data_IF_970105207963
#
_entry.id   IF_970105207963
#
_cell.length_a   1.000
_cell.length_b   1.000
_cell.length_c   1.000
_cell.angle_alpha   90.00
_cell.angle_beta   90.00
_cell.angle_gamma   90.00
#
_symmetry.space_group_name_H-M   'P 1'
#
loop_
_entity.id
_entity.type
_entity.pdbx_description
1 polymer ?
#
# COMPACT_ATOMS: atom_id res chain seq x y z
N UNK A 1 -26.85 -26.74 1.51
CA UNK A 1 -25.58 -25.86 1.25
C UNK A 1 -24.00 -26.32 1.34
N UNK A 2 -23.21 -26.55 0.51
CA UNK A 2 -22.02 -27.26 0.70
C UNK A 2 -21.21 -26.90 1.87
N UNK A 3 -20.89 -27.30 2.91
CA UNK A 3 -19.63 -26.74 3.09
C UNK A 3 -18.49 -25.97 2.85
N UNK A 4 -18.25 -26.06 1.67
CA UNK A 4 -17.19 -25.59 0.77
C UNK A 4 -18.13 -24.33 0.13
N UNK A 5 -19.08 -24.08 -0.31
CA UNK A 5 -19.68 -22.91 -0.55
C UNK A 5 -19.70 -21.88 0.96
N UNK A 6 -20.50 -22.26 1.13
CA UNK A 6 -20.14 -21.96 3.05
C UNK A 6 -19.39 -21.05 3.22
N UNK A 7 -17.89 -22.03 3.37
CA UNK A 7 -16.60 -21.25 3.77
C UNK A 7 -15.91 -19.99 2.43
N UNK A 8 -16.29 -20.40 1.27
CA UNK A 8 -16.64 -19.43 -0.01
C UNK A 8 -16.77 -18.10 0.35
N UNK A 9 -18.39 -18.13 0.68
CA UNK A 9 -19.26 -16.55 0.88
C UNK A 9 -18.28 -16.16 1.99
N UNK A 10 -17.84 -16.86 3.25
CA UNK A 10 -17.52 -16.15 4.78
C UNK A 10 -15.78 -15.64 4.64
N UNK A 11 -15.20 -15.93 3.19
CA UNK A 11 -13.93 -16.00 3.04
C UNK A 11 -13.57 -14.83 1.88
N UNK A 12 -14.82 -14.98 0.77
CA UNK A 12 -14.74 -13.89 -0.47
C UNK A 12 -15.32 -12.74 -0.17
N UNK A 13 -14.67 -11.47 0.76
CA UNK A 13 -15.07 -9.97 0.76
C UNK A 13 -16.00 -9.94 -0.28
N UNK A 14 -16.15 -10.22 -1.70
CA UNK A 14 -16.91 -9.38 -2.78
C UNK A 14 -18.09 -10.01 -3.03
N UNK A 15 -18.61 -11.08 -2.18
CA UNK A 15 -19.82 -11.01 -1.96
C UNK A 15 -20.27 -10.41 -0.72
N UNK A 16 -22.03 -10.17 -0.94
CA UNK A 16 -22.89 -9.68 0.02
C UNK A 16 -23.09 -10.65 0.95
N UNK A 17 -22.14 -10.42 2.07
CA UNK A 17 -22.29 -11.47 3.25
C UNK A 17 -23.49 -10.76 4.54
N UNK A 18 -24.03 -12.31 5.21
CA UNK A 18 -24.61 -12.14 6.06
C UNK A 18 -23.48 -11.60 7.49
N UNK A 19 -24.28 -11.57 8.99
CA UNK A 19 -24.01 -11.14 9.80
C UNK A 19 -22.55 -12.10 9.79
N UNK A 20 -22.91 -13.74 9.94
CA UNK A 20 -21.32 -14.13 10.57
C UNK A 20 -19.95 -13.88 9.99
N UNK A 21 -20.38 -13.76 8.10
CA UNK A 21 -19.23 -12.75 7.44
C UNK A 21 -18.43 -11.86 8.02
N UNK A 22 -19.25 -10.61 8.47
CA UNK A 22 -19.02 -9.61 8.77
C UNK A 22 -17.93 -9.66 10.27
N UNK A 23 -18.64 -10.71 11.02
CA UNK A 23 -18.06 -10.94 12.76
C UNK A 23 -16.43 -11.33 11.87
N UNK A 24 -16.71 -12.62 11.08
CA UNK A 24 -15.04 -13.03 10.51
C UNK A 24 -14.09 -12.16 10.04
N UNK A 25 -15.34 -11.05 9.56
CA UNK A 25 -14.12 -10.38 8.25
C UNK A 25 -13.36 -8.83 9.82
N UNK A 26 -14.00 -8.71 10.92
CA UNK A 26 -13.82 -8.02 11.80
C UNK A 26 -12.78 -8.43 12.41
N UNK A 27 -13.23 -9.78 13.12
CA UNK A 27 -12.00 -10.69 14.14
C UNK A 27 -10.76 -10.97 12.83
N UNK A 28 -10.89 -11.03 11.74
CA UNK A 28 -9.52 -10.76 11.07
C UNK A 28 -8.84 -9.55 10.90
N UNK A 29 -9.46 -8.43 10.77
CA UNK A 29 -8.92 -7.06 10.51
C UNK A 29 -8.70 -7.20 11.89
N UNK A 30 -8.86 -7.32 13.48
CA UNK A 30 -8.47 -7.04 14.20
C UNK A 30 -7.14 -8.00 14.67
N UNK A 31 -6.93 -8.98 14.41
CA UNK A 31 -5.97 -9.49 14.19
C UNK A 31 -4.76 -9.54 13.32
N UNK A 32 -5.02 -8.85 12.16
CA UNK A 32 -4.29 -7.66 11.53
C UNK A 32 -3.91 -6.58 12.55
N UNK A 33 -4.38 -6.07 13.04
CA UNK A 33 -4.37 -4.46 13.84
C UNK A 33 -3.47 -5.55 14.91
N UNK A 34 -3.47 -6.22 15.65
CA UNK A 34 -2.94 -6.45 17.03
C UNK A 34 -1.62 -7.14 16.67
N UNK A 35 -1.36 -7.78 15.44
CA UNK A 35 -0.04 -7.87 15.01
C UNK A 35 0.70 -6.63 14.86
N UNK A 36 0.14 -5.58 14.33
CA UNK A 36 1.01 -4.70 13.86
C UNK A 36 1.74 -3.97 15.44
N UNK A 37 0.59 -3.85 16.02
CA UNK A 37 0.84 -3.41 17.10
C UNK A 37 2.40 -4.29 18.11
N UNK A 38 1.96 -5.65 18.26
CA UNK A 38 2.93 -6.33 18.77
C UNK A 38 4.18 -6.31 18.17
N UNK A 39 4.02 -6.38 16.51
CA UNK A 39 5.36 -5.99 16.04
C UNK A 39 6.14 -4.28 16.84
N UNK A 40 5.53 -3.31 16.65
CA UNK A 40 5.85 -1.93 17.05
C UNK A 40 5.87 -2.17 18.51
N UNK A 41 5.50 -3.03 19.21
CA UNK A 41 5.73 -3.07 20.91
C UNK A 41 7.01 -4.11 21.05
N UNK A 42 7.14 -5.00 20.36
CA UNK A 42 8.52 -6.06 20.29
C UNK A 42 9.40 -4.97 20.00
N UNK A 43 9.43 -4.08 18.90
CA UNK A 43 10.62 -3.21 18.50
C UNK A 43 11.46 -2.68 19.98
N UNK A 44 10.91 -2.12 21.01
CA UNK A 44 10.85 -1.77 22.33
C UNK A 44 11.79 -2.79 23.38
N UNK A 45 13.35 -2.63 23.41
CA UNK A 45 13.97 -3.86 24.35
C UNK A 45 12.72 -4.17 25.65
N UNK A 46 12.78 -2.97 26.21
CA UNK A 46 11.76 -2.98 27.73
C UNK A 46 10.41 -4.03 27.64
N UNK A 47 9.56 -4.07 26.35
CA UNK A 47 8.85 -4.46 26.36
C UNK A 47 8.96 -5.89 26.14
N UNK A 48 9.82 -6.19 24.63
CA UNK A 48 10.33 -6.88 24.03
C UNK A 48 10.93 -8.32 25.09
N UNK A 49 11.91 -7.75 26.21
CA UNK A 49 12.54 -8.31 27.65
C UNK A 49 11.76 -8.57 28.59
N UNK A 50 10.17 -7.51 28.56
CA UNK A 50 9.35 -8.09 29.83
C UNK A 50 8.52 -9.20 29.53
N UNK A 51 7.98 -9.30 28.28
CA UNK A 51 6.93 -10.06 26.98
C UNK A 51 7.26 -11.11 26.24
N UNK A 52 8.38 -10.93 26.54
CA UNK A 52 9.02 -12.15 24.89
C UNK A 52 7.99 -13.26 24.72
N UNK A 53 7.47 -14.22 25.92
CA UNK A 53 6.99 -15.25 25.46
C UNK A 53 5.38 -14.90 24.71
N UNK A 54 4.29 -13.64 25.34
CA UNK A 54 3.57 -13.41 24.78
C UNK A 54 3.01 -13.05 23.64
N UNK A 55 4.47 -12.07 22.86
CA UNK A 55 4.66 -12.03 21.50
C UNK A 55 4.88 -13.05 20.54
N UNK A 56 5.68 -14.26 21.62
CA UNK A 56 5.74 -15.26 20.48
C UNK A 56 4.90 -15.94 20.50
N UNK A 57 4.30 -16.65 21.53
CA UNK A 57 2.74 -17.12 21.29
C UNK A 57 1.42 -16.44 20.34
N UNK A 58 1.18 -15.07 20.55
CA UNK A 58 0.52 -14.59 19.37
C UNK A 58 0.98 -14.23 18.30
N UNK A 59 2.63 -14.74 18.06
CA UNK A 59 2.51 -14.89 16.65
C UNK A 59 2.48 -16.14 16.36
N UNK A 60 2.47 -17.07 16.91
CA UNK A 60 1.95 -18.21 16.76
C UNK A 60 0.95 -18.77 16.32
N UNK A 61 0.47 -18.27 17.25
CA UNK A 61 -1.79 -18.17 17.04
C UNK A 61 -1.79 -17.43 15.67
N UNK A 62 -1.35 -16.61 15.70
CA UNK A 62 -1.73 -15.40 13.76
C UNK A 62 -1.04 -16.32 12.60
N UNK A 63 0.16 -16.72 13.54
CA UNK A 63 0.36 -17.69 11.94
C UNK A 63 -0.39 -19.05 11.61
N UNK A 64 -1.05 -19.82 12.74
CA UNK A 64 -1.94 -20.98 12.52
C UNK A 64 -2.67 -20.56 11.86
N UNK A 65 -3.40 -19.29 12.79
CA UNK A 65 -5.19 -18.45 12.22
C UNK A 65 -4.80 -18.02 10.69
N UNK A 66 -3.45 -17.81 9.98
CA UNK A 66 -3.86 -17.31 8.91
C UNK A 66 -3.54 -18.37 7.74
N UNK A 67 -2.76 -19.50 8.41
CA UNK A 67 -2.47 -20.54 7.63
C UNK A 67 -3.87 -21.34 7.42
N UNK A 68 -4.54 -21.70 8.43
CA UNK A 68 -6.03 -22.15 7.80
C UNK A 68 -6.73 -21.17 7.21
N UNK A 69 -6.35 -20.21 7.35
CA UNK A 69 -7.45 -19.48 6.47
C UNK A 69 -6.87 -19.29 5.16
N UNK A 70 -5.69 -19.42 4.71
CA UNK A 70 -5.50 -19.17 3.46
C UNK A 70 -5.33 -20.89 2.70
N UNK A 71 -5.65 -21.63 3.41
CA UNK A 71 -6.38 -23.18 3.00
C UNK A 71 -7.36 -23.25 2.46
N UNK A 72 -7.92 -22.49 3.58
CA UNK A 72 -9.44 -22.66 3.85
C UNK A 72 -10.16 -21.72 1.93
N UNK A 73 -9.96 -21.14 2.05
CA UNK A 73 -9.58 -20.33 0.85
C UNK A 73 -9.35 -20.64 -0.40
N UNK A 74 -8.08 -21.28 -0.42
CA UNK A 74 -7.69 -22.01 -1.58
C UNK A 74 -8.68 -23.50 -1.74
N UNK A 75 -9.32 -23.79 -0.94
CA UNK A 75 -9.90 -25.00 -0.36
C UNK A 75 -11.18 -24.39 -1.08
N UNK A 76 -11.90 -23.39 -0.92
CA UNK A 76 -13.64 -22.75 -1.33
C UNK A 76 -13.79 -22.02 -2.93
N UNK A 77 -12.12 -21.65 -3.09
CA UNK A 77 -12.38 -20.77 -4.50
C UNK A 77 -12.50 -21.43 -5.72
N UNK A 78 -12.59 -22.28 -5.64
CA UNK A 78 -13.22 -23.36 -6.55
C UNK A 78 -14.71 -23.33 -7.22
N UNK A 79 -15.80 -22.13 -6.36
CA UNK A 79 -16.62 -22.18 -6.42
C UNK A 79 -16.88 -20.51 -7.13
N UNK A 80 -15.87 -19.96 -7.42
CA UNK A 80 -15.99 -19.13 -8.21
C UNK A 80 -15.72 -19.34 -9.25
N UNK A 81 -16.51 -19.09 -10.49
CA UNK A 81 -16.53 -19.53 -11.70
C UNK A 81 -15.06 -19.16 -12.49
N UNK A 82 -14.51 -18.05 -12.47
CA UNK A 82 -12.96 -17.79 -12.85
C UNK A 82 -12.07 -18.81 -12.53
N UNK A 83 -12.34 -19.73 -11.78
CA UNK A 83 -11.44 -20.37 -10.83
C UNK A 83 -12.02 -21.94 -10.97
N UNK A 84 -13.09 -22.45 -11.89
CA UNK A 84 -14.02 -23.55 -11.36
C UNK A 84 -13.09 -24.46 -11.48
N UNK A 85 -11.89 -24.97 -12.56
CA UNK A 85 -10.72 -26.18 -12.36
C UNK A 85 -9.84 -26.46 -11.39
N UNK A 86 -10.51 -27.71 -10.68
CA UNK A 86 -9.97 -27.85 -9.27
C UNK A 86 -8.37 -27.84 -9.19
N UNK A 87 -7.37 -28.10 -9.85
CA UNK A 87 -6.30 -27.78 -9.67
C UNK A 87 -5.39 -26.37 -10.26
N UNK A 88 -5.77 -26.10 -11.70
CA UNK A 88 -5.55 -25.17 -12.23
C UNK A 88 -6.00 -23.93 -11.86
N UNK A 89 -7.13 -24.14 -11.51
CA UNK A 89 -8.32 -22.84 -11.07
C UNK A 89 -7.26 -22.55 -9.46
N UNK A 90 -7.10 -23.32 -8.45
CA UNK A 90 -6.26 -23.10 -7.36
C UNK A 90 -4.84 -22.38 -7.70
N UNK A 91 -4.25 -22.80 -8.36
CA UNK A 91 -2.98 -22.25 -8.92
C UNK A 91 -2.76 -21.15 -9.49
N UNK A 92 -3.93 -20.81 -10.41
CA UNK A 92 -3.92 -19.44 -10.79
C UNK A 92 -4.48 -18.50 -9.65
N UNK A 93 -5.64 -19.11 -8.79
CA UNK A 93 -5.31 -18.29 -7.60
C UNK A 93 -3.92 -17.39 -7.03
N UNK A 94 -3.58 -18.37 -6.20
CA UNK A 94 -2.51 -18.76 -5.85
C UNK A 94 -1.23 -17.39 -6.08
N UNK A 95 -1.15 -17.95 -7.85
CA UNK A 95 -0.82 -16.68 -8.37
C UNK A 95 -1.10 -15.19 -8.45
N UNK A 96 -2.39 -15.08 -7.55
CA UNK A 96 -2.94 -13.67 -7.74
C UNK A 96 -2.23 -13.15 -6.35
N UNK A 97 -1.96 -11.06 -6.98
CA UNK A 97 -0.92 -10.69 -5.99
C UNK A 97 -1.92 -10.86 -4.73
N UNK A 98 -2.77 -10.65 -4.14
CA UNK A 98 -3.09 -11.03 -3.02
C UNK A 98 -3.49 -11.99 -2.22
N UNK A 99 -3.20 -13.55 -3.55
CA UNK A 99 -3.21 -14.82 -2.60
C UNK A 99 -1.39 -14.36 -2.45
N UNK A 100 -0.51 -14.11 -3.35
CA UNK A 100 1.02 -14.31 -2.64
C UNK A 100 0.99 -13.10 -1.48
N UNK A 101 0.94 -12.05 -1.00
CA UNK A 101 -0.05 -11.41 0.14
C UNK A 101 0.12 -12.36 1.37
N UNK A 102 -0.98 -12.86 0.90
CA UNK A 102 -1.39 -14.15 2.08
C UNK A 102 -0.18 -15.35 2.29
N UNK A 103 -0.19 -15.61 1.38
CA UNK A 103 0.77 -17.11 1.33
C UNK A 103 2.53 -16.34 1.95
N UNK A 104 2.91 -14.95 1.76
CA UNK A 104 4.57 -14.42 2.33
C UNK A 104 4.03 -14.03 3.53
N UNK A 105 3.05 -14.16 4.37
CA UNK A 105 2.83 -13.50 5.41
C UNK A 105 2.81 -14.64 6.08
N UNK A 106 2.77 -15.93 6.35
CA UNK A 106 2.97 -17.19 6.93
C UNK A 106 4.28 -17.80 6.48
N UNK A 107 4.56 -17.88 5.04
CA UNK A 107 5.72 -18.42 4.51
C UNK A 107 7.30 -18.35 5.07
N UNK A 108 7.55 -17.57 5.17
CA UNK A 108 8.87 -17.56 5.55
C UNK A 108 9.04 -17.84 7.31
N UNK A 109 8.01 -18.44 8.21
CA UNK A 109 7.54 -18.99 9.64
C UNK A 109 8.35 -19.88 9.27
N UNK A 110 7.56 -20.75 8.13
CA UNK A 110 8.02 -22.20 8.16
C UNK A 110 9.29 -22.64 7.27
N UNK A 111 9.85 -21.37 6.74
CA UNK A 111 11.40 -21.55 6.13
C UNK A 111 12.28 -21.59 6.79
N UNK A 112 12.14 -21.13 8.34
CA UNK A 112 13.35 -20.61 9.26
C UNK A 112 13.04 -22.24 9.61
N UNK A 113 12.27 -23.13 9.74
CA UNK A 113 12.92 -24.43 10.56
C UNK A 113 13.54 -25.47 8.78
N UNK A 114 13.84 -24.74 7.99
CA UNK A 114 14.51 -25.95 7.25
C UNK A 114 16.29 -25.44 7.60
N UNK A 115 17.16 -26.06 7.40
CA UNK A 115 18.41 -25.27 7.82
C UNK A 115 19.40 -24.89 6.68
N UNK A 116 18.98 -23.68 6.73
CA UNK A 116 19.29 -22.36 6.05
C UNK A 116 20.11 -21.26 7.20
N UNK A 117 20.98 -20.94 6.76
CA UNK A 117 21.75 -20.18 7.26
C UNK A 117 20.99 -19.07 7.53
N UNK A 118 21.62 -18.92 9.64
CA UNK A 118 21.35 -17.79 10.02
C UNK A 118 20.72 -16.28 9.81
N UNK A 119 21.52 -16.25 8.70
CA UNK A 119 21.82 -14.80 7.69
C UNK A 119 20.01 -14.82 6.99
N UNK A 120 19.58 -15.66 6.70
CA UNK A 120 19.00 -15.59 5.76
C UNK A 120 17.11 -15.45 6.94
N UNK A 121 17.57 -15.98 8.29
CA UNK A 121 16.20 -15.79 9.60
C UNK A 121 16.06 -14.83 9.59
N UNK A 122 17.02 -13.32 9.55
CA UNK A 122 16.85 -12.12 9.39
C UNK A 122 15.85 -11.28 8.73
N UNK A 123 16.14 -11.79 7.34
CA UNK A 123 15.01 -11.22 6.03
C UNK A 123 13.90 -11.89 5.78
N UNK A 124 13.71 -13.01 7.04
CA UNK A 124 12.75 -14.18 7.21
C UNK A 124 12.00 -13.17 7.76
N UNK A 125 12.06 -12.82 9.20
CA UNK A 125 11.36 -11.87 10.19
C UNK A 125 11.30 -10.34 10.08
N UNK A 126 11.73 -9.74 8.72
CA UNK A 126 10.93 -8.64 7.70
C UNK A 126 10.12 -9.16 7.21
N UNK A 127 9.90 -10.03 6.56
CA UNK A 127 9.33 -10.13 5.89
C UNK A 127 7.81 -10.52 5.96
N UNK A 128 7.31 -10.76 7.70
CA UNK A 128 5.98 -10.65 8.79
C UNK A 128 5.47 -9.61 8.43
N UNK A 129 6.01 -8.59 7.57
CA UNK A 129 5.26 -7.00 7.47
C UNK A 129 4.69 -7.37 6.43
N UNK A 130 4.55 -8.59 5.67
CA UNK A 130 3.40 -8.72 4.76
C UNK A 130 2.25 -9.11 4.85
N UNK A 131 2.11 -9.27 6.60
CA UNK A 131 0.77 -9.36 7.30
C UNK A 131 0.11 -8.54 7.23
N UNK A 132 0.69 -7.27 7.60
CA UNK A 132 -0.45 -5.82 7.31
C UNK A 132 -1.08 -5.85 5.81
N UNK A 133 0.05 -5.96 5.03
CA UNK A 133 -0.98 -5.76 3.41
C UNK A 133 -2.22 -6.80 3.18
N UNK A 134 -2.49 -7.78 4.16
CA UNK A 134 -3.51 -8.81 4.07
C UNK A 134 -4.92 -7.95 4.23
N UNK A 135 -4.71 -6.73 4.81
CA UNK A 135 -5.85 -5.70 5.64
C UNK A 135 -6.36 -5.21 3.82
N UNK A 136 -5.43 -4.84 2.66
CA UNK A 136 -5.87 -4.48 1.49
C UNK A 136 -7.28 -5.19 0.40
N UNK A 137 -7.34 -6.48 1.11
CA UNK A 137 -8.04 -7.79 0.49
C UNK A 137 -9.49 -6.90 1.33
N UNK A 138 -9.90 -5.99 2.57
CA UNK A 138 -10.60 -5.73 2.75
C UNK A 138 -11.50 -4.96 3.21
N UNK A 139 -10.34 -3.65 2.50
CA UNK A 139 -10.77 -2.21 2.13
C UNK A 139 -10.96 -2.34 0.90
N UNK A 140 -12.38 -2.13 0.65
CA UNK A 140 -13.04 -1.79 -0.89
C UNK A 140 -12.78 -0.80 -1.41
N UNK A 141 -12.30 0.48 -0.20
CA UNK A 141 -12.08 1.78 -0.88
C UNK A 141 -10.23 1.38 -1.92
N UNK A 142 -10.04 0.64 -1.43
CA UNK A 142 -8.77 0.55 -2.90
C UNK A 142 -8.62 -0.09 -3.82
N UNK A 143 -10.16 -0.17 -4.09
CA UNK A 143 -10.61 -0.81 -5.67
C UNK A 143 -10.81 -0.02 -6.12
N UNK A 144 -11.17 1.47 -5.11
CA UNK A 144 -11.63 2.60 -6.30
C UNK A 144 -10.37 3.10 -6.48
N UNK A 145 -9.60 3.29 -5.12
CA UNK A 145 -8.13 4.35 -5.64
C UNK A 145 -7.32 3.67 -6.63
N UNK A 146 -7.24 1.90 -6.91
CA UNK A 146 -6.65 1.58 -8.09
C UNK A 146 -7.32 1.89 -9.81
N UNK A 147 -8.54 2.14 -9.62
CA UNK A 147 -9.36 2.59 -10.43
C UNK A 147 -8.91 3.69 -10.84
N UNK A 148 -8.72 4.79 -10.09
CA UNK A 148 -8.31 6.21 -9.99
C UNK A 148 -7.01 6.24 -10.66
N UNK A 149 -6.34 5.32 -10.33
CA UNK A 149 -4.72 5.38 -10.40
C UNK A 149 -4.58 4.54 -12.22
N UNK A 150 -5.40 4.16 -12.30
CA UNK A 150 -5.00 3.12 -14.06
C UNK A 150 -6.31 4.32 -14.72
N UNK A 151 -7.19 5.05 -14.13
CA UNK A 151 -7.26 6.04 -15.22
C UNK A 151 -6.56 7.15 -15.62
N UNK A 152 -6.02 7.55 -14.57
CA UNK A 152 -5.40 8.92 -14.40
C UNK A 152 -4.04 8.67 -14.48
N UNK A 153 -3.46 7.76 -15.03
CA UNK A 153 -1.85 7.01 -15.04
C UNK A 153 -1.10 7.88 -15.60
N UNK A 154 -1.25 7.91 -17.13
CA UNK A 154 -0.75 9.15 -18.00
C UNK A 154 -0.47 10.15 -17.38
N UNK A 155 -1.80 10.83 -16.94
CA UNK A 155 -1.23 12.50 -16.00
C UNK A 155 -0.65 12.22 -14.93
N UNK A 156 -0.30 10.98 -14.32
CA UNK A 156 0.27 11.12 -13.38
C UNK A 156 1.82 11.07 -13.61
N UNK A 157 1.83 9.87 -14.48
CA UNK A 157 2.99 10.09 -15.20
C UNK A 157 3.52 11.19 -15.53
N UNK A 158 2.87 11.91 -16.15
CA UNK A 158 3.67 12.84 -17.40
C UNK A 158 3.88 14.41 -15.74
N UNK A 159 2.63 14.24 -15.10
CA UNK A 159 3.14 14.79 -13.95
C UNK A 159 4.75 15.14 -13.14
N UNK A 160 4.80 13.22 -13.07
CA UNK A 160 6.18 12.89 -12.18
C UNK A 160 7.56 13.41 -12.88
N UNK A 161 7.63 12.79 -14.08
CA UNK A 161 8.23 12.86 -15.08
C UNK A 161 8.29 15.15 -15.10
N UNK A 162 7.37 15.44 -14.96
CA UNK A 162 8.07 16.85 -15.08
C UNK A 162 8.85 18.09 -13.91
N UNK A 163 8.14 17.27 -12.65
CA UNK A 163 8.56 17.72 -11.23
C UNK A 163 10.03 16.91 -11.30
N UNK A 164 10.23 15.55 -11.54
CA UNK A 164 11.40 15.03 -11.84
C UNK A 164 12.47 16.01 -12.76
N UNK A 165 12.03 16.48 -13.69
CA UNK A 165 13.03 17.43 -14.59
C UNK A 165 12.90 18.74 -14.12
N UNK A 166 12.41 19.37 -13.56
CA UNK A 166 12.64 20.80 -12.60
C UNK A 166 13.24 20.08 -11.98
N UNK A 167 13.09 19.46 -10.68
CA UNK A 167 14.44 19.05 -9.85
C UNK A 167 15.99 18.75 -10.45
N UNK A 168 15.70 18.15 -11.77
CA UNK A 168 17.38 17.79 -12.25
C UNK A 168 17.51 19.48 -12.58
N UNK A 169 16.93 20.02 -13.69
CA UNK A 169 17.22 21.10 -13.58
C UNK A 169 17.92 22.46 -12.64
N UNK A 170 17.38 22.26 -11.59
CA UNK A 170 17.51 23.17 -10.25
C UNK A 170 18.56 22.68 -9.46
N UNK A 171 18.75 21.29 -9.65
CA UNK A 171 19.77 20.66 -8.63
C UNK A 171 21.03 21.29 -9.64
N UNK A 172 21.13 21.09 -10.99
CA UNK A 172 21.89 21.11 -11.70
C UNK A 172 22.63 23.28 -11.46
N UNK A 173 21.81 24.18 -11.24
CA UNK A 173 21.78 25.35 -11.20
C UNK A 173 22.32 25.72 -10.10
N UNK A 174 21.87 24.81 -8.70
CA UNK A 174 22.20 24.77 -7.13
C UNK A 174 23.61 24.66 -6.98
N UNK A 175 24.01 23.57 -7.84
CA UNK A 175 25.46 22.46 -7.51
C UNK A 175 26.29 23.98 -8.21
N UNK A 176 26.21 24.27 -9.47
CA UNK A 176 27.09 25.60 -10.16
C UNK A 176 27.25 26.51 -8.96
N UNK A 177 25.95 27.11 -8.56
CA UNK A 177 26.35 27.85 -7.29
C UNK A 177 26.51 27.96 -6.32
N UNK A 178 26.46 26.98 -5.46
CA UNK A 178 27.04 26.76 -4.49
C UNK A 178 28.33 25.77 -4.06
N UNK A 179 28.68 24.93 -5.32
CA UNK A 179 29.64 23.91 -4.80
C UNK A 179 30.95 25.39 -4.52
N UNK A 180 31.50 25.95 -5.23
CA UNK A 180 32.12 27.02 -5.04
C UNK A 180 32.38 27.23 -3.65
N UNK A 181 31.31 27.86 -3.09
CA UNK A 181 31.39 28.23 -1.32
C UNK A 181 31.35 27.18 -0.40
N UNK A 182 30.21 25.80 -0.97
CA UNK A 182 30.29 24.81 0.20
C UNK A 182 30.47 23.24 -0.65
N UNK A 183 31.82 22.98 -1.11
CA UNK A 183 31.81 21.71 -2.40
C UNK A 183 31.93 20.43 -1.09
N UNK A 184 31.57 20.32 -0.20
CA UNK A 184 31.34 19.13 0.54
C UNK A 184 29.78 18.93 0.89
N UNK A 185 28.98 20.02 0.74
CA UNK A 185 27.34 19.75 1.09
C UNK A 185 27.24 19.55 -0.54
N UNK A 186 27.43 20.34 -1.79
CA UNK A 186 27.09 20.99 -3.02
C UNK A 186 28.18 19.74 -3.69
N UNK A 187 28.28 18.75 -3.16
CA UNK A 187 29.40 17.83 -4.05
C UNK A 187 29.27 17.20 -5.50
N UNK A 188 27.95 17.15 -5.43
CA UNK A 188 27.64 16.48 -6.62
C UNK A 188 26.32 16.87 -6.91
N UNK A 189 25.69 17.18 -8.43
CA UNK A 189 24.51 16.99 -9.01
C UNK A 189 23.61 15.96 -8.05
N UNK A 190 23.49 14.93 -7.70
CA UNK A 190 23.30 13.92 -7.24
C UNK A 190 23.10 14.35 -5.57
N UNK A 191 23.83 14.65 -4.77
CA UNK A 191 24.19 15.44 -3.93
C UNK A 191 22.89 16.27 -3.40
N UNK A 192 23.38 17.23 -4.90
CA UNK A 192 22.43 18.48 -4.40
C UNK A 192 21.10 18.13 -5.00
N UNK A 193 20.46 17.04 -5.63
CA UNK A 193 19.44 16.38 -5.63
C UNK A 193 18.24 16.31 -4.45
N UNK A 194 19.09 15.54 -3.42
CA UNK A 194 18.58 15.39 -2.43
C UNK A 194 18.18 16.94 -1.22
N UNK A 195 19.01 18.21 -1.61
CA UNK A 195 18.61 19.06 -1.14
C UNK A 195 17.38 19.43 -1.77
N UNK A 196 17.14 19.07 -2.92
CA UNK A 196 16.39 19.60 -4.07
C UNK A 196 14.88 19.46 -3.64
N UNK A 197 15.10 17.79 -3.50
CA UNK A 197 13.84 16.66 -2.80
C UNK A 197 13.37 17.77 -1.45
N UNK A 198 14.21 17.81 -0.32
CA UNK A 198 13.57 18.05 1.06
C UNK A 198 13.32 19.37 1.05
N UNK A 199 13.67 20.15 -0.45
CA UNK A 199 13.05 21.54 -0.42
C UNK A 199 11.85 21.65 -1.02
N UNK A 200 11.70 20.94 -2.14
CA UNK A 200 10.08 20.38 -3.08
C UNK A 200 9.27 19.39 -2.02
N UNK A 201 9.37 18.77 -1.13
CA UNK A 201 8.40 18.28 -0.63
C UNK A 201 8.12 18.92 1.29
N UNK A 202 8.89 19.95 1.14
CA UNK A 202 8.75 21.21 2.17
C UNK A 202 8.85 19.96 3.45
N UNK A 203 10.17 19.36 3.75
CA UNK A 203 10.35 18.63 4.96
C UNK A 203 11.47 19.56 5.42
N UNK A 204 12.55 20.10 4.21
CA UNK A 204 13.50 20.66 5.18
C UNK A 204 14.44 20.21 5.78
N UNK A 205 15.55 19.41 6.22
CA UNK A 205 15.61 18.83 6.83
C UNK A 205 16.83 20.04 7.91
N UNK A 206 17.42 20.96 6.78
CA UNK A 206 18.75 21.36 7.47
C UNK A 206 20.04 21.14 6.93
N UNK A 207 20.26 20.29 6.81
CA UNK A 207 21.75 19.62 6.77
C UNK A 207 22.30 20.43 5.62
N UNK A 208 21.83 20.32 4.59
CA UNK A 208 21.90 21.17 3.13
C UNK A 208 21.13 21.94 2.94
N UNK A 209 21.73 23.41 3.04
CA UNK A 209 21.23 24.75 2.44
C UNK A 209 22.01 25.71 1.53
N UNK A 210 21.31 26.17 0.83
CA UNK A 210 22.25 27.58 0.07
C UNK A 210 22.41 28.74 0.87
N UNK A 211 24.15 29.07 1.05
CA UNK A 211 24.46 29.87 1.87
C UNK A 211 25.04 31.57 0.85
N UNK A 212 25.27 31.22 -0.08
CA UNK A 212 25.62 32.35 -1.56
C UNK A 212 24.34 33.32 -1.34
N UNK A 213 24.04 34.47 -2.06
CA UNK A 213 22.85 35.35 -1.91
C UNK A 213 22.11 34.77 -3.01
N UNK A 214 22.91 34.77 -4.22
CA UNK A 214 22.27 34.38 -5.73
C UNK A 214 21.35 32.26 -5.47
N UNK A 215 22.24 32.03 -4.48
CA UNK A 215 21.85 30.19 -3.90
C UNK A 215 20.40 30.36 -3.09
N UNK A 216 20.50 31.88 -1.88
CA UNK A 216 18.95 31.62 -1.49
C UNK A 216 18.15 32.51 -2.44
N UNK A 217 18.20 33.06 -2.91
CA UNK A 217 17.17 33.45 -4.00
C UNK A 217 16.55 32.38 -4.88
N UNK A 218 17.55 31.64 -5.70
CA UNK A 218 17.29 30.33 -6.30
C UNK A 218 16.49 29.53 -6.22
N UNK A 219 17.19 29.37 -4.41
CA UNK A 219 16.13 28.27 -3.58
C UNK A 219 15.20 28.58 -3.32
N UNK A 220 14.98 30.03 -2.64
CA UNK A 220 13.35 30.71 -2.81
C UNK A 220 12.61 31.02 -3.42
N UNK A 221 13.12 31.23 -4.37
CA UNK A 221 12.23 30.44 -5.91
C UNK A 221 11.40 29.52 -6.01
N UNK A 222 12.79 28.34 -5.75
CA UNK A 222 12.30 27.09 -6.11
C UNK A 222 11.45 26.72 -4.90
N UNK A 223 11.74 26.91 -3.82
CA UNK A 223 10.96 26.63 -2.73
C UNK A 223 9.40 27.00 -2.84
N UNK A 224 8.77 28.07 -3.51
CA UNK A 224 7.43 29.08 -3.85
C UNK A 224 6.87 27.67 -4.82
N UNK A 225 8.04 27.42 -6.23
CA UNK A 225 7.34 27.06 -7.66
C UNK A 225 7.16 25.18 -6.73
N UNK A 226 7.93 24.64 -5.93
CA UNK A 226 7.81 23.81 -5.49
C UNK A 226 6.42 23.34 -4.73
N UNK A 227 5.81 24.25 -4.17
CA UNK A 227 4.42 23.68 -3.45
C UNK A 227 3.55 23.67 -4.83
N UNK A 228 3.82 24.43 -5.68
CA UNK A 228 2.86 24.24 -6.72
C UNK A 228 2.61 23.28 -7.40
N UNK A 229 4.20 22.65 -7.96
CA UNK A 229 4.62 21.46 -8.38
C UNK A 229 3.76 20.31 -7.72
N UNK A 230 4.31 20.11 -6.48
CA UNK A 230 3.59 19.38 -6.01
C UNK A 230 2.07 18.93 -5.64
N UNK A 231 1.45 20.22 -5.55
CA UNK A 231 -0.11 20.01 -6.27
C UNK A 231 -0.90 19.41 -7.56
N UNK A 232 0.19 19.33 -8.56
CA UNK A 232 -0.31 18.27 -9.76
C UNK A 232 -0.81 17.15 -9.34
N UNK A 233 0.07 16.14 -8.96
CA UNK A 233 -0.57 14.64 -8.55
C UNK A 233 -1.32 14.71 -7.70
N UNK A 234 -1.52 15.51 -6.84
CA UNK A 234 -2.64 15.65 -5.68
C UNK A 234 -3.75 15.92 -6.34
N UNK A 235 -3.92 17.46 -7.25
CA UNK A 235 -5.08 17.68 -8.13
C UNK A 235 -5.16 16.36 -9.41
N UNK A 236 -4.79 15.73 -9.89
CA UNK A 236 -4.62 14.55 -10.55
C UNK A 236 -5.93 13.82 -9.89
N UNK A 237 -5.52 13.19 -9.25
CA UNK A 237 -6.04 12.21 -8.11
C UNK A 237 -7.15 13.00 -7.26
N UNK A 238 -7.21 13.62 -6.88
CA UNK A 238 -8.59 14.44 -6.50
C UNK A 238 -9.17 14.55 -7.45
N UNK A 239 -9.32 14.70 -8.42
CA UNK A 239 -10.36 15.29 -9.69
C UNK A 239 -11.34 13.63 -10.01
N UNK A 240 -9.76 13.01 -10.12
CA UNK A 240 -10.42 11.47 -10.36
C UNK A 240 -11.30 10.81 -9.18
N UNK A 241 -10.62 11.01 -8.27
CA UNK A 241 -11.85 10.28 -7.11
C UNK A 241 -13.63 11.06 -7.12
N UNK A 242 -13.41 12.50 -7.54
CA UNK A 242 -14.86 13.21 -7.48
C UNK A 242 -15.14 12.82 -8.91
N UNK A 243 -14.87 12.68 -10.03
CA UNK A 243 -15.28 11.59 -10.92
C UNK A 243 -16.39 10.55 -11.36
N UNK A 244 -15.48 9.88 -10.57
CA UNK A 244 -16.13 8.33 -10.24
C UNK A 244 -17.09 8.43 -9.14
N UNK A 245 -16.83 9.13 -8.54
CA UNK A 245 -17.92 9.08 -7.10
C UNK A 245 -19.08 9.69 -7.67
N UNK A 246 -19.29 10.26 -8.94
CA UNK A 246 -20.33 11.31 -9.40
C UNK A 246 -20.74 9.91 -10.55
N UNK A 247 -19.63 9.26 -11.39
CA UNK A 247 -20.46 8.50 -12.16
C UNK A 247 -20.84 7.36 -11.60
N UNK A 248 -20.73 6.43 -10.13
CA UNK A 248 -21.20 5.83 -9.65
C UNK A 248 -22.29 6.15 -9.16
N UNK A 249 -23.01 6.95 -8.74
CA UNK A 249 -24.13 7.94 -8.50
C UNK A 249 -25.42 8.42 -9.26
N UNK A 250 -24.45 8.67 -10.63
CA UNK A 250 -25.42 8.53 -12.14
C UNK A 250 -25.82 7.63 -12.13
N UNK A 251 -25.03 6.54 -12.31
CA UNK A 251 -25.54 5.06 -12.28
C UNK A 251 -26.83 4.76 -11.38
N UNK A 252 -26.82 4.83 -10.34
CA UNK A 252 -27.00 4.30 -9.62
C UNK A 252 -28.57 5.41 -9.57
N UNK A 253 -29.11 6.60 -10.04
CA UNK A 253 -30.03 7.51 -10.50
C UNK A 253 -30.60 6.80 -11.12
N UNK A 254 -29.80 6.53 -12.92
CA UNK A 254 -30.47 6.11 -14.02
C UNK A 254 -31.54 4.52 -13.95
N UNK A 255 -31.04 3.55 -12.89
CA UNK A 255 -31.48 2.87 -12.54
C UNK A 255 -33.22 2.81 -11.96
N UNK A 256 -33.49 3.80 -11.87
CA UNK A 256 -34.95 4.42 -11.41
C UNK A 256 -35.73 5.13 -12.07
N UNK A 257 -36.80 4.86 -12.74
CA UNK A 257 -37.37 6.17 -13.67
C UNK A 257 -37.24 7.39 -13.23
N UNK A 258 -37.43 8.09 -13.95
CA UNK A 258 -37.24 9.44 -13.35
C UNK A 258 -39.11 10.17 -12.89
N UNK A 259 -39.99 9.04 -13.98
CA UNK A 259 -40.93 9.20 -13.69
C UNK A 259 -42.19 8.58 -12.50
N UNK A 260 -41.48 7.63 -12.55
CA UNK A 260 -42.39 7.06 -11.13
C UNK A 260 -41.48 6.37 -10.22
N UNK A 261 -40.11 6.25 -10.18
CA UNK A 261 -39.34 6.02 -9.07
C UNK A 261 -39.02 4.36 -9.48
N UNK A 262 -39.81 3.53 -10.07
CA UNK A 262 -39.26 2.13 -10.04
C UNK A 262 -38.74 2.26 -10.71
N UNK A 263 -37.77 0.54 -10.62
CA UNK A 263 -36.05 -0.23 -11.04
C UNK A 263 -36.57 0.03 -12.58
N UNK A 264 -35.77 0.74 -13.34
CA UNK A 264 -35.45 -0.12 -14.69
C UNK A 264 -34.69 -0.80 -15.28
N UNK A 265 -35.60 -2.44 -15.02
CA UNK A 265 -34.79 -3.45 -15.21
C UNK A 265 -33.97 -3.84 -16.58
N UNK A 266 -32.73 -3.65 -16.60
CA UNK A 266 -32.67 -4.56 -18.14
C UNK A 266 -33.07 -5.67 -18.09
#
# INVERSE_FOLDING_TARGET
MTLRRRLYLTLDPSEKGGFAERIFEILLISIILLNIVAIILSSIKEFDEKYQDYFRDFEIFSLVFFTIEYIARLYSIVEKRKYSHPVKGRLRFAATPLALVDLFSFLPFYLAFLPIDLRFLRIFRLMSIFRMFKIARYLHALNLFKRVLVERKEQLVLSFLFILFILVIISFVMFYVENAAQPDKFSSIPATMWWGIATLTTVGYGDIVPITNLGKILGGAFAIAGVGLLALPAGILSSGFFELLHVDKEKERVKKCPHCGKDLHE
#
